data_IF_825494897616
#
_entry.id   IF_825494897616
#
_cell.length_a   1.000
_cell.length_b   1.000
_cell.length_c   1.000
_cell.angle_alpha   90.00
_cell.angle_beta   90.00
_cell.angle_gamma   90.00
#
_symmetry.space_group_name_H-M   'P 1'
#
loop_
_entity.id
_entity.type
_entity.pdbx_description
1 polymer ?
#
# COMPACT_ATOMS: atom_id res chain seq x y z
N UNK A 1 -0.69 16.07 12.20
CA UNK A 1 -1.59 15.01 11.89
C UNK A 1 -1.07 14.32 10.75
N UNK A 2 -0.18 13.50 11.02
CA UNK A 2 0.44 12.81 9.40
C UNK A 2 -1.02 11.68 8.58
N UNK A 3 -1.96 11.24 9.19
CA UNK A 3 -2.86 10.61 8.75
C UNK A 3 -4.30 11.20 8.86
N UNK A 4 -4.94 11.61 8.06
CA UNK A 4 -6.61 12.01 8.14
C UNK A 4 -7.82 11.14 8.03
N UNK A 5 -7.73 9.78 7.38
CA UNK A 5 -8.36 9.15 6.64
C UNK A 5 -9.00 8.28 8.12
N UNK A 6 -10.48 7.33 8.14
CA UNK A 6 -11.18 6.42 8.89
C UNK A 6 -10.57 5.39 8.45
N UNK A 7 -10.16 4.70 9.81
CA UNK A 7 -10.02 3.31 9.64
C UNK A 7 -10.79 2.48 10.47
N UNK A 8 -10.75 0.62 9.78
CA UNK A 8 -11.23 -0.02 10.42
C UNK A 8 -10.20 -1.66 10.32
N UNK A 9 -10.75 -2.08 10.87
CA UNK A 9 -9.77 -3.52 11.15
C UNK A 9 -10.69 -4.64 11.24
N UNK A 10 -10.31 -5.56 10.09
CA UNK A 10 -11.06 -6.58 9.53
C UNK A 10 -11.23 -7.78 11.14
N UNK A 11 -12.48 -8.67 11.03
CA UNK A 11 -12.47 -9.85 12.03
C UNK A 11 -11.47 -10.75 11.33
N UNK A 12 -9.94 -11.30 11.95
CA UNK A 12 -9.53 -12.31 11.42
C UNK A 12 -10.29 -13.70 11.15
N UNK A 13 -11.29 -13.94 11.63
CA UNK A 13 -12.33 -15.33 12.29
C UNK A 13 -13.42 -15.63 10.41
N UNK A 14 -12.93 -14.30 10.12
CA UNK A 14 -13.97 -14.36 8.59
C UNK A 14 -13.41 -14.83 7.46
N UNK A 15 -14.40 -15.77 7.00
CA UNK A 15 -13.52 -17.05 6.10
C UNK A 15 -13.20 -15.68 5.15
N UNK A 16 -13.81 -14.83 4.23
CA UNK A 16 -13.49 -13.69 3.39
C UNK A 16 -11.78 -13.46 3.56
N UNK A 17 -11.69 -12.41 5.21
CA UNK A 17 -10.83 -12.55 5.29
C UNK A 17 -9.44 -13.21 5.20
N UNK A 18 -9.63 -14.94 6.06
CA UNK A 18 -8.52 -15.59 5.71
C UNK A 18 -8.43 -15.91 4.48
N UNK A 19 -9.11 -16.12 3.03
CA UNK A 19 -8.89 -16.30 1.97
C UNK A 19 -7.99 -14.91 1.69
N UNK A 20 -8.48 -13.64 1.56
CA UNK A 20 -7.37 -12.85 1.16
C UNK A 20 -6.20 -12.93 1.81
N UNK A 21 -5.82 -13.65 3.49
CA UNK A 21 -4.73 -13.55 3.34
C UNK A 21 -3.80 -14.66 2.69
N UNK A 22 -4.50 -15.98 2.71
CA UNK A 22 -4.28 -16.82 1.74
C UNK A 22 -3.87 -16.54 0.37
N UNK A 23 -3.87 -15.57 -0.07
CA UNK A 23 -4.12 -15.50 -1.42
C UNK A 23 -2.81 -14.32 -1.80
N UNK A 24 -2.82 -13.17 -0.76
CA UNK A 24 -1.49 -12.84 0.09
C UNK A 24 -0.25 -13.48 0.06
N UNK A 25 -0.55 -14.41 1.17
CA UNK A 25 0.90 -14.90 1.23
C UNK A 25 1.50 -15.68 0.17
N UNK A 26 0.22 -16.21 -1.10
CA UNK A 26 1.11 -16.44 -2.38
C UNK A 26 1.80 -15.86 -3.31
N UNK A 27 1.22 -14.28 -2.98
CA UNK A 27 1.98 -13.38 -3.69
C UNK A 27 3.21 -13.24 -3.29
N UNK A 28 3.31 -12.93 -1.30
CA UNK A 28 4.18 -12.74 -0.99
C UNK A 28 5.21 -13.52 -1.17
N UNK A 29 5.80 -14.41 -1.20
CA UNK A 29 6.37 -15.76 -1.63
C UNK A 29 6.12 -16.58 -0.72
N UNK A 30 5.09 -17.45 -0.42
CA UNK A 30 4.61 -17.89 0.43
C UNK A 30 4.76 -17.84 2.14
N UNK A 31 4.47 -16.78 2.40
CA UNK A 31 5.14 -16.13 4.15
C UNK A 31 3.83 -16.91 4.70
N UNK A 32 4.33 -17.42 5.81
CA UNK A 32 3.48 -17.95 6.85
C UNK A 32 2.14 -17.54 6.98
N UNK A 33 1.32 -18.06 7.20
CA UNK A 33 -0.13 -16.80 7.27
C UNK A 33 -0.58 -16.18 8.65
N UNK A 34 0.25 -17.10 9.39
CA UNK A 34 0.53 -16.19 10.95
C UNK A 34 1.32 -15.40 11.15
N UNK A 35 2.24 -14.91 9.95
CA UNK A 35 2.91 -13.93 9.75
C UNK A 35 2.37 -12.49 9.64
N UNK A 36 1.22 -12.77 8.61
CA UNK A 36 0.39 -11.34 8.50
C UNK A 36 -0.07 -10.83 9.77
N UNK A 37 -0.70 -9.23 9.66
CA UNK A 37 -1.50 -8.37 10.75
C UNK A 37 -2.80 -8.65 9.98
N UNK A 38 -3.45 -8.53 10.90
CA UNK A 38 -5.08 -7.89 10.58
C UNK A 38 -5.53 -6.92 9.99
N UNK A 39 -6.27 -7.78 8.98
CA UNK A 39 -6.30 -6.81 7.87
C UNK A 39 -7.38 -5.20 7.90
N UNK A 40 -6.48 -4.44 7.59
CA UNK A 40 -6.93 -2.60 7.35
C UNK A 40 -7.23 -2.06 6.32
N UNK A 41 -8.43 -1.84 6.82
CA UNK A 41 -9.24 -1.04 6.05
C UNK A 41 -8.80 0.52 5.84
N UNK A 42 -8.47 1.09 5.31
CA UNK A 42 -8.62 2.89 5.49
C UNK A 42 -9.21 3.26 4.22
N UNK A 43 -10.29 4.46 4.75
CA UNK A 43 -11.22 5.28 3.66
C UNK A 43 -10.53 6.50 3.88
N UNK A 44 -10.64 7.03 2.48
CA UNK A 44 -10.17 8.50 2.52
C UNK A 44 -11.15 9.41 1.87
N UNK A 45 -12.15 10.30 2.04
CA UNK A 45 -13.00 11.53 1.84
C UNK A 45 -12.30 13.19 0.69
N UNK A 46 -12.79 13.65 0.62
CA UNK A 46 -12.30 14.81 0.15
C UNK A 46 -11.22 15.40 1.24
N UNK A 47 -10.05 16.00 0.82
CA UNK A 47 -9.08 16.48 1.36
C UNK A 47 -8.05 15.29 2.23
N UNK A 48 -8.94 14.17 2.63
CA UNK A 48 -8.07 13.49 3.32
C UNK A 48 -6.59 12.58 3.36
N UNK A 49 -5.94 12.82 3.59
CA UNK A 49 -4.70 12.31 3.11
C UNK A 49 -3.72 11.59 4.06
N UNK A 50 -2.79 10.76 3.55
CA UNK A 50 -1.75 9.99 4.40
C UNK A 50 -0.54 10.56 3.78
N UNK A 51 0.21 11.15 4.66
CA UNK A 51 1.31 12.24 4.48
C UNK A 51 2.20 11.01 3.57
N UNK A 52 3.60 11.65 2.77
CA UNK A 52 5.08 10.50 3.02
C UNK A 52 5.35 9.80 4.43
N UNK A 53 5.31 8.51 4.10
CA UNK A 53 5.87 7.60 5.05
C UNK A 53 5.99 6.29 4.76
N UNK A 54 7.07 5.48 5.36
CA UNK A 54 8.01 4.35 5.30
C UNK A 54 6.39 3.55 5.92
N UNK A 55 6.65 2.32 5.99
CA UNK A 55 5.75 1.33 6.52
C UNK A 55 6.25 0.87 7.87
N UNK A 56 5.82 1.19 9.24
CA UNK A 56 6.68 0.92 9.96
C UNK A 56 7.21 0.03 10.80
N UNK A 57 8.46 0.05 11.29
CA UNK A 57 9.15 -1.14 12.13
C UNK A 57 7.97 -0.56 13.24
N UNK A 58 7.52 -2.16 13.95
CA UNK A 58 7.05 -2.33 15.28
C UNK A 58 7.87 -2.56 16.14
N UNK A 59 8.60 -1.91 16.79
CA UNK A 59 9.19 -1.93 18.07
C UNK A 59 8.61 -2.26 19.00
N UNK A 60 8.51 -3.93 19.47
CA UNK A 60 7.83 -4.78 20.38
C UNK A 60 8.24 -4.35 21.60
N UNK A 61 7.40 -3.99 22.76
CA UNK A 61 7.59 -3.58 24.12
C UNK A 61 8.43 -4.75 24.82
N UNK A 62 9.14 -5.61 24.10
CA UNK A 62 9.89 -7.11 24.53
C UNK A 62 11.33 -6.70 24.34
N UNK A 63 11.55 -6.10 22.79
CA UNK A 63 12.70 -5.67 22.83
C UNK A 63 13.05 -6.29 21.17
N UNK A 64 11.65 -7.24 21.11
CA UNK A 64 11.81 -7.86 19.31
C UNK A 64 11.51 -6.99 18.96
N UNK A 65 12.25 -6.47 17.91
CA UNK A 65 11.49 -5.44 16.96
C UNK A 65 10.85 -6.15 15.71
N UNK A 66 9.73 -6.18 14.99
CA UNK A 66 9.16 -7.43 14.00
C UNK A 66 9.02 -6.25 13.10
N UNK A 67 9.49 -6.90 11.64
CA UNK A 67 9.73 -5.48 10.45
C UNK A 67 8.09 -6.10 9.83
N UNK A 68 7.56 -5.25 9.24
CA UNK A 68 6.63 -5.11 8.12
C UNK A 68 7.59 -5.79 6.76
N UNK A 69 7.72 -6.50 6.30
CA UNK A 69 8.80 -7.28 4.86
C UNK A 69 8.23 -6.65 4.12
N UNK A 70 6.78 -7.14 3.87
CA UNK A 70 6.28 -6.57 2.56
C UNK A 70 4.44 -5.97 2.93
N UNK A 71 4.70 -5.33 1.81
CA UNK A 71 3.19 -4.29 1.73
C UNK A 71 2.42 -4.94 0.78
N UNK A 72 0.93 -5.41 0.55
CA UNK A 72 -0.15 -5.41 -0.16
C UNK A 72 -1.08 -4.23 0.15
N UNK A 73 -0.98 -3.47 -0.87
CA UNK A 73 -2.37 -2.61 -0.63
C UNK A 73 -3.33 -2.55 -2.03
N UNK A 74 -4.54 -2.86 -2.09
CA UNK A 74 -5.32 -3.45 -2.86
C UNK A 74 -6.58 -2.22 -2.59
N UNK A 75 -7.09 -1.79 -3.67
CA UNK A 75 -8.10 -1.10 -3.60
C UNK A 75 -9.48 -1.53 -3.67
N UNK A 76 -10.32 -0.94 -2.87
CA UNK A 76 -11.57 -1.47 -2.73
C UNK A 76 -12.60 -1.12 -3.81
N UNK A 77 -12.37 0.55 -3.06
CA UNK A 77 -13.43 1.14 -3.55
C UNK A 77 -12.44 2.59 -4.09
N UNK A 78 -13.14 3.30 -5.22
CA UNK A 78 -12.30 4.46 -5.59
C UNK A 78 -13.29 4.99 -6.81
N UNK A 79 -13.80 6.02 -6.70
CA UNK A 79 -14.41 7.60 -6.83
C UNK A 79 -14.12 8.90 -7.19
N UNK A 80 -12.77 9.02 -6.90
CA UNK A 80 -12.02 9.85 -6.90
C UNK A 80 -11.02 9.77 -7.74
N UNK A 81 -10.54 11.38 -8.73
CA UNK A 81 -9.62 11.75 -9.86
C UNK A 81 -8.32 11.84 -9.23
N UNK A 82 -7.42 11.54 -9.78
CA UNK A 82 -5.95 11.50 -9.07
C UNK A 82 -5.70 11.24 -7.67
N UNK A 83 -5.98 10.26 -6.93
CA UNK A 83 -6.27 9.99 -5.51
C UNK A 83 -4.82 8.93 -5.22
N UNK A 84 -4.62 8.76 -6.38
CA UNK A 84 -3.59 7.50 -6.32
C UNK A 84 -2.59 7.42 -5.03
N UNK A 85 -1.74 6.21 -5.32
CA UNK A 85 -0.56 5.81 -4.26
C UNK A 85 0.48 6.73 -5.06
N UNK A 86 1.37 7.37 -4.37
CA UNK A 86 2.54 8.20 -4.70
C UNK A 86 3.48 7.55 -4.25
N UNK A 87 4.53 7.22 -4.69
CA UNK A 87 6.08 7.08 -4.37
C UNK A 87 7.07 8.06 -4.59
N UNK A 88 7.20 9.04 -4.38
CA UNK A 88 8.19 10.17 -4.53
C UNK A 88 9.37 9.83 -4.78
N UNK A 89 10.44 8.78 -4.25
CA UNK A 89 11.46 8.41 -4.58
C UNK A 89 11.68 7.50 -5.82
N UNK A 90 11.09 7.40 -6.61
CA UNK A 90 10.24 6.48 -7.76
C UNK A 90 10.75 7.39 -9.08
N UNK A 91 11.42 7.13 -10.08
CA UNK A 91 11.33 7.88 -11.01
C UNK A 91 11.34 7.34 -12.11
N UNK A 92 10.63 7.09 -12.90
CA UNK A 92 10.40 6.33 -14.11
C UNK A 92 10.27 7.27 -15.46
N UNK A 93 11.23 6.97 -16.77
CA UNK A 93 11.32 7.37 -17.61
C UNK A 93 10.04 6.96 -18.36
N UNK A 94 8.84 7.48 -18.73
CA UNK A 94 7.55 6.75 -19.13
C UNK A 94 7.65 6.47 -20.99
N UNK A 95 9.09 7.68 -21.17
CA UNK A 95 9.31 7.41 -23.08
C UNK A 95 9.88 5.89 -23.25
N UNK A 96 10.47 5.63 -22.68
CA UNK A 96 11.30 4.23 -22.52
C UNK A 96 9.85 2.71 -22.23
N UNK A 97 9.39 3.24 -21.66
CA UNK A 97 7.88 2.09 -21.23
C UNK A 97 6.93 1.47 -22.37
N UNK A 98 6.45 0.37 -21.67
CA UNK A 98 4.79 0.61 -22.98
C UNK A 98 3.95 1.22 -22.52
N UNK A 99 3.14 2.59 -23.04
CA UNK A 99 2.04 3.63 -23.10
C UNK A 99 0.93 2.87 -22.51
N UNK A 100 0.24 1.24 -22.62
CA UNK A 100 -0.12 0.88 -21.77
C UNK A 100 -0.16 0.74 -20.59
N UNK A 101 0.67 1.23 -19.79
CA UNK A 101 1.32 1.45 -18.03
C UNK A 101 0.49 3.07 -17.86
N UNK A 102 0.16 3.58 -19.02
CA UNK A 102 -0.74 4.62 -18.75
C UNK A 102 -1.78 4.24 -18.24
N UNK A 103 -2.68 2.91 -18.59
CA UNK A 103 -3.84 3.22 -17.49
C UNK A 103 -3.53 3.04 -15.99
N UNK A 104 -2.66 2.57 -15.74
CA UNK A 104 -2.89 2.11 -13.79
C UNK A 104 -1.88 3.19 -13.43
N UNK A 105 -1.12 3.66 -13.90
CA UNK A 105 -0.25 4.98 -13.60
C UNK A 105 -0.13 6.35 -14.44
N UNK A 106 0.35 7.39 -13.48
CA UNK A 106 0.34 8.75 -14.15
C UNK A 106 1.58 9.01 -14.68
N UNK A 107 1.13 8.70 -16.13
CA UNK A 107 2.99 9.00 -16.78
C UNK A 107 2.97 10.11 -16.89
N UNK A 108 2.06 11.23 -16.61
CA UNK A 108 2.41 12.41 -16.69
C UNK A 108 3.30 13.00 -15.79
N UNK A 109 3.43 12.64 -14.53
CA UNK A 109 4.48 12.66 -13.58
C UNK A 109 6.07 11.80 -13.71
N UNK A 110 6.42 12.75 -13.87
CA UNK A 110 7.99 12.07 -14.51
C UNK A 110 9.20 12.36 -12.92
N UNK A 111 8.75 12.98 -11.67
CA UNK A 111 9.24 13.25 -10.94
C UNK A 111 9.21 12.57 -9.55
N UNK A 112 7.55 11.29 -9.68
CA UNK A 112 7.06 10.29 -8.90
C UNK A 112 6.86 9.48 -9.77
N UNK A 113 6.60 8.35 -8.80
CA UNK A 113 5.58 6.95 -9.46
C UNK A 113 4.53 7.36 -8.96
N UNK A 114 3.03 7.83 -9.32
CA UNK A 114 1.78 7.73 -8.99
C UNK A 114 0.96 6.30 -9.69
N UNK A 115 0.72 5.38 -8.79
CA UNK A 115 -0.56 4.18 -9.37
C UNK A 115 -1.54 4.92 -8.97
N UNK A 116 -2.54 4.71 -9.94
CA UNK A 116 -4.13 5.22 -9.81
C UNK A 116 -5.00 4.22 -8.92
N UNK A 117 -5.61 4.79 -8.14
CA UNK A 117 -6.44 4.15 -7.33
C UNK A 117 -7.54 3.30 -8.19
N UNK A 118 -7.65 2.27 -8.90
CA UNK A 118 -8.54 1.74 -9.52
C UNK A 118 -8.54 0.20 -8.88
N UNK A 119 -10.53 0.38 -8.33
CA UNK A 119 -10.62 -0.79 -8.15
C UNK A 119 -10.13 -1.92 -8.00
N UNK A 120 -9.99 -2.94 -7.63
CA UNK A 120 -9.62 -4.50 -8.19
C UNK A 120 -8.27 -4.49 -7.86
N UNK A 121 -7.61 -3.54 -8.10
CA UNK A 121 -6.07 -3.58 -8.70
C UNK A 121 -5.29 -3.65 -7.10
N UNK A 122 -4.07 -4.13 -6.77
CA UNK A 122 -3.34 -4.06 -5.74
C UNK A 122 -1.83 -3.40 -6.47
N UNK A 123 -1.37 -2.64 -5.45
CA UNK A 123 0.18 -2.70 -5.52
C UNK A 123 0.59 -4.01 -4.20
N UNK A 124 1.86 -4.39 -4.48
CA UNK A 124 3.04 -5.01 -4.11
C UNK A 124 4.37 -4.43 -3.70
N UNK A 125 4.87 -4.12 -3.04
CA UNK A 125 6.24 -4.11 -2.53
C UNK A 125 7.04 -4.40 -0.90
N UNK A 126 8.18 -4.68 -1.25
CA UNK A 126 9.19 -5.34 -0.22
C UNK A 126 9.85 -3.89 0.34
N UNK A 127 9.07 -3.50 1.72
CA UNK A 127 10.02 -2.56 2.67
C UNK A 127 11.02 -2.27 2.55
N UNK A 128 12.02 -3.54 2.36
CA UNK A 128 13.50 -3.94 2.75
C UNK A 128 14.24 -4.43 1.25
N UNK A 129 15.52 -3.70 1.67
CA UNK A 129 16.54 -4.41 0.53
C UNK A 129 17.14 -5.50 0.59
N UNK A 130 17.08 -6.69 -0.26
CA UNK A 130 17.94 -7.95 0.02
C UNK A 130 19.13 -7.68 0.94
N UNK A 131 20.14 -6.81 1.39
CA UNK A 131 20.93 -6.11 2.11
C UNK A 131 20.54 -6.03 3.60
N UNK A 132 19.38 -6.47 3.93
CA UNK A 132 18.39 -6.16 5.44
C UNK A 132 18.07 -4.56 5.65
N UNK A 133 18.30 -3.24 4.41
CA UNK A 133 18.31 -1.75 4.41
C UNK A 133 16.86 -1.94 4.72
N UNK A 134 16.28 -0.55 5.15
CA UNK A 134 14.72 -0.08 4.69
C UNK A 134 15.19 0.33 2.90
N UNK A 135 14.51 0.12 2.19
CA UNK A 135 14.38 0.80 1.09
C UNK A 135 13.79 2.16 0.91
N UNK A 136 14.40 2.85 0.84
CA UNK A 136 14.40 4.33 0.90
C UNK A 136 12.82 4.55 -0.71
N UNK A 137 13.22 4.06 -1.47
CA UNK A 137 12.38 3.95 -2.73
C UNK A 137 10.78 3.76 -2.01
N UNK A 138 10.06 3.08 -0.91
CA UNK A 138 8.98 2.63 -0.32
C UNK A 138 8.32 3.91 -0.08
N UNK A 139 9.03 4.80 0.29
CA UNK A 139 8.65 5.54 1.00
C UNK A 139 7.39 6.19 -0.10
N UNK A 140 6.24 6.53 0.44
CA UNK A 140 4.68 6.26 -0.33
C UNK A 140 3.77 7.55 0.79
N UNK A 141 2.59 7.79 -0.30
CA UNK A 141 1.76 8.66 0.26
C UNK A 141 0.27 7.98 -0.05
N UNK A 142 -0.92 8.11 0.45
CA UNK A 142 -2.26 8.42 0.00
C UNK A 142 -2.41 9.79 -0.36
N UNK A 143 -2.48 10.03 -1.79
CA UNK A 143 -2.94 11.79 -2.01
C UNK A 143 -3.93 11.72 -1.81
N UNK A 144 -4.38 13.04 -1.67
CA UNK A 144 -5.83 13.22 -1.12
C UNK A 144 -6.92 13.41 -1.91
N UNK A 145 -8.28 13.06 -1.91
CA UNK A 145 -9.34 12.81 -3.17
C UNK A 145 -9.42 14.14 -3.13
N UNK A 146 -9.60 14.80 -4.26
CA UNK A 146 -10.49 16.37 -4.18
C UNK A 146 -12.02 16.24 -4.19
N UNK A 147 -12.59 14.85 -4.77
CA UNK A 147 -13.87 14.67 -4.87
C UNK A 147 -14.21 13.50 -4.91
N UNK A 148 -15.19 12.71 -4.14
CA UNK A 148 -15.04 11.52 -4.60
C UNK A 148 -14.57 10.76 -2.61
N UNK A 149 -14.09 9.60 -3.23
CA UNK A 149 -13.87 8.56 -1.94
C UNK A 149 -12.63 7.59 -2.38
N UNK A 150 -11.99 7.18 -2.07
CA UNK A 150 -10.87 5.79 -1.68
C UNK A 150 -10.96 5.24 -0.20
N UNK A 151 -11.14 3.72 -0.56
CA UNK A 151 -10.80 2.81 0.27
C UNK A 151 -9.85 1.69 -0.60
N UNK A 152 -9.38 2.21 0.37
CA UNK A 152 -7.86 0.65 0.56
C UNK A 152 -7.35 -0.28 1.64
N UNK A 153 -6.79 -1.52 1.52
CA UNK A 153 -6.99 -2.80 2.45
C UNK A 153 -5.22 -2.59 2.67
N UNK A 154 -5.07 -2.59 3.66
CA UNK A 154 -3.15 -3.06 3.72
C UNK A 154 -3.42 -4.42 4.09
N UNK A 155 -2.60 -5.25 3.77
CA UNK A 155 -2.26 -6.65 4.12
C UNK A 155 -0.57 -6.50 3.92
N UNK A 156 -0.63 -6.54 5.31
CA UNK A 156 1.11 -6.19 5.74
C UNK A 156 1.75 -7.69 6.17
N UNK A 157 3.02 -8.17 6.08
CA UNK A 157 3.08 -9.26 6.54
C UNK A 157 4.63 -9.22 7.31
N UNK A 158 4.81 -9.87 8.62
CA UNK A 158 6.22 -9.72 9.59
C UNK A 158 7.11 -10.49 8.90
N UNK A 159 8.62 -9.74 9.51
CA UNK A 159 9.51 -11.09 9.54
C UNK A 159 11.34 -10.50 9.84
#
# INVERSE_FOLDING_TARGET
MDRTSSTAYLPDEDRIVQRIILRASEIQGYTNESLHESLQLTRYGPGQLFRPHVDPLEDSANGISTHRLTTVFAIVEATCDRCGTQFPNIRINWTLEDPNWCKYVECGDVVALTVKAVPGNALFWKSWTNSGRLDPRTLHAGLPPESGIKTGLNIWTHG
#
